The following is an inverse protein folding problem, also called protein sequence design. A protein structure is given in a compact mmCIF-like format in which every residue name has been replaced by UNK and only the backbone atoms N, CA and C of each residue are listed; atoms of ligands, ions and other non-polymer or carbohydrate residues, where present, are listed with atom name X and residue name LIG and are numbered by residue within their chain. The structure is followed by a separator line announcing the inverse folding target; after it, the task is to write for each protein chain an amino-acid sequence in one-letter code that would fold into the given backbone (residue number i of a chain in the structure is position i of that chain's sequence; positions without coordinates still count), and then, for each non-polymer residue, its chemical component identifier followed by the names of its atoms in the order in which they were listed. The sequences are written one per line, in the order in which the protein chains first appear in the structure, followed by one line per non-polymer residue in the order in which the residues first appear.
data_IF_620553838444
#
_entry.id   IF_620553838444
#
_cell.length_a   1.000
_cell.length_b   1.000
_cell.length_c   1.000
_cell.angle_alpha   90.00
_cell.angle_beta   90.00
_cell.angle_gamma   90.00
#
_symmetry.space_group_name_H-M   'P 1'
#
loop_
_entity.id
_entity.type
_entity.pdbx_description
1 polymer ?
#
# COMPACT_ATOMS: atom_id res chain seq x y z
N UNK A 1 18.63 8.59 1.06
CA UNK A 1 17.36 7.34 1.21
C UNK A 1 18.45 6.45 0.16
N UNK A 2 18.35 6.56 -0.83
CA UNK A 2 19.80 6.02 -2.15
C UNK A 2 20.47 5.20 -1.46
N UNK A 3 21.43 5.70 -0.57
CA UNK A 3 22.65 5.11 -0.14
C UNK A 3 22.56 3.78 1.31
N UNK A 4 21.26 4.24 1.91
CA UNK A 4 21.06 3.53 2.63
C UNK A 4 20.63 2.33 2.20
N UNK A 5 19.30 2.28 1.14
CA UNK A 5 19.39 1.34 0.12
C UNK A 5 19.66 0.31 -0.44
N UNK A 6 21.43 0.78 -0.24
CA UNK A 6 22.17 -0.63 -0.82
C UNK A 6 23.09 -1.32 0.01
N UNK A 7 22.19 -0.67 0.94
CA UNK A 7 23.01 -1.57 2.80
C UNK A 7 22.32 -2.91 2.80
N UNK A 8 23.61 -3.87 2.77
CA UNK A 8 22.77 -5.46 3.55
C UNK A 8 22.01 -4.92 4.74
N UNK A 9 22.14 -4.19 5.26
CA UNK A 9 20.67 -4.20 7.01
C UNK A 9 19.38 -3.56 6.05
N UNK A 10 19.37 -2.79 5.08
CA UNK A 10 18.24 -2.37 4.57
C UNK A 10 17.84 -3.64 3.66
N UNK A 11 18.24 -3.96 2.35
CA UNK A 11 17.71 -5.27 2.18
C UNK A 11 17.21 -6.33 2.89
N UNK A 12 17.59 -6.78 4.06
CA UNK A 12 17.15 -8.03 5.18
C UNK A 12 16.51 -7.64 5.92
N UNK A 13 16.15 -5.81 6.55
CA UNK A 13 15.22 -5.96 7.02
C UNK A 13 14.00 -6.12 7.12
N UNK A 14 12.83 -6.22 7.87
CA UNK A 14 11.63 -6.99 7.72
C UNK A 14 11.09 -5.71 7.81
N UNK A 15 11.50 -4.66 8.51
CA UNK A 15 10.32 -3.85 9.09
C UNK A 15 11.21 -2.65 8.68
N UNK A 16 10.15 -1.01 8.37
CA UNK A 16 11.21 -0.14 8.24
C UNK A 16 9.91 0.94 8.92
N UNK A 17 10.18 1.92 9.64
CA UNK A 17 9.35 3.03 10.79
C UNK A 17 10.06 4.16 10.03
N UNK A 18 9.51 5.30 9.61
CA UNK A 18 9.94 6.82 9.93
C UNK A 18 8.93 7.41 10.23
N UNK A 19 9.18 8.55 11.39
CA UNK A 19 8.32 9.44 11.49
C UNK A 19 8.74 10.56 12.16
N UNK A 20 8.48 11.72 12.26
CA UNK A 20 7.39 12.17 11.19
C UNK A 20 7.66 13.07 10.27
N UNK A 21 8.72 12.93 9.99
CA UNK A 21 9.32 13.99 8.68
C UNK A 21 8.88 13.30 7.71
N UNK A 22 8.35 14.23 6.04
CA UNK A 22 8.57 13.29 5.15
C UNK A 22 9.62 13.04 4.07
N UNK A 23 9.86 11.68 3.45
CA UNK A 23 11.25 11.47 3.39
C UNK A 23 11.06 11.64 1.81
N UNK A 24 12.39 12.62 1.03
CA UNK A 24 12.59 12.48 0.02
C UNK A 24 13.41 10.64 -1.00
N UNK A 25 12.28 10.03 -0.89
CA UNK A 25 12.88 8.86 -1.45
C UNK A 25 11.80 8.39 -2.48
N UNK A 26 11.87 7.15 -3.28
CA UNK A 26 11.22 6.68 -4.08
C UNK A 26 10.56 5.63 -2.86
N UNK A 27 8.96 5.53 -2.92
CA UNK A 27 8.52 4.80 -2.37
C UNK A 27 8.48 3.41 -2.49
N UNK A 28 9.31 2.96 -3.85
CA UNK A 28 8.95 1.45 -4.67
C UNK A 28 10.32 0.84 -3.57
N UNK A 29 11.23 1.53 -2.89
CA UNK A 29 12.46 1.20 -2.63
C UNK A 29 11.96 0.67 -0.96
N UNK A 30 10.62 0.41 -1.03
CA UNK A 30 10.02 -0.04 0.58
C UNK A 30 8.98 -1.56 0.31
N UNK A 31 8.99 -1.71 -0.79
CA UNK A 31 8.11 -2.69 -1.31
C UNK A 31 8.25 -3.93 -0.85
N UNK A 32 10.21 -4.56 -0.56
CA UNK A 32 10.41 -5.63 0.80
C UNK A 32 9.88 -5.49 1.98
N UNK A 33 9.91 -4.56 2.21
CA UNK A 33 9.55 -4.82 4.08
C UNK A 33 7.82 -5.77 4.00
N UNK A 34 7.92 -6.17 5.16
CA UNK A 34 6.99 -7.08 5.70
C UNK A 34 5.63 -6.04 6.49
N UNK A 35 6.44 -5.06 7.18
CA UNK A 35 5.90 -3.64 7.41
C UNK A 35 6.77 -2.55 7.18
N UNK A 36 5.79 -1.47 7.16
CA UNK A 36 6.75 -0.39 6.68
C UNK A 36 5.54 0.79 7.08
N UNK A 37 5.96 2.08 7.68
CA UNK A 37 5.04 3.11 8.25
C UNK A 37 6.25 4.60 7.66
N UNK A 38 5.60 5.06 6.63
CA UNK A 38 6.69 6.20 6.25
C UNK A 38 5.42 7.25 5.97
N UNK A 39 5.99 8.46 5.55
CA UNK A 39 5.69 10.10 5.28
C UNK A 39 6.44 10.11 4.29
N UNK A 40 5.78 10.74 2.85
CA UNK A 40 6.64 10.72 1.92
C UNK A 40 5.91 12.10 1.38
N UNK A 41 7.06 13.14 0.33
CA UNK A 41 6.47 14.45 0.20
C UNK A 41 5.53 14.19 -0.70
N UNK A 42 5.34 13.54 -1.76
CA UNK A 42 4.48 12.72 -2.84
C UNK A 42 4.24 11.10 -3.44
N UNK A 43 3.04 11.17 -3.51
CA UNK A 43 3.18 9.51 -4.51
C UNK A 43 2.56 9.61 -5.56
N UNK A 44 2.79 9.17 -6.63
CA UNK A 44 2.01 9.22 -8.02
C UNK A 44 1.01 7.78 -7.95
N UNK A 45 0.32 7.96 -8.84
CA UNK A 45 -0.82 6.29 -9.14
C UNK A 45 0.54 5.83 -9.66
N UNK A 46 1.07 5.49 -10.85
CA UNK A 46 2.01 4.63 -10.98
C UNK A 46 2.87 3.89 -9.60
N UNK A 47 3.33 4.76 -8.89
CA UNK A 47 3.61 4.45 -7.02
C UNK A 47 2.61 2.96 -6.71
N UNK A 48 1.37 3.65 -6.18
CA UNK A 48 0.07 2.93 -5.92
C UNK A 48 0.00 1.76 -6.43
N UNK A 49 -0.09 1.66 -8.00
CA UNK A 49 -0.61 0.46 -8.67
C UNK A 49 0.81 -0.36 -8.37
N UNK A 50 2.48 -0.16 -8.52
CA UNK A 50 3.30 -0.82 -8.37
C UNK A 50 3.48 -1.34 -6.86
N UNK A 51 2.98 -0.66 -5.70
CA UNK A 51 3.11 -0.97 -4.59
C UNK A 51 2.18 -1.95 -4.20
N UNK A 52 0.73 -2.00 -4.63
CA UNK A 52 -0.42 -3.27 -4.90
C UNK A 52 0.29 -3.91 -5.54
N UNK A 53 0.93 -4.09 -6.65
CA UNK A 53 1.36 -5.53 -7.36
C UNK A 53 2.23 -5.98 -6.19
N UNK A 54 3.28 -5.33 -5.76
CA UNK A 54 4.39 -5.67 -5.48
C UNK A 54 3.87 -6.71 -3.74
N UNK A 55 2.42 -6.03 -3.60
CA UNK A 55 2.15 -6.65 -2.31
C UNK A 55 1.65 -7.82 -2.38
N UNK A 56 0.88 -7.98 -3.47
CA UNK A 56 0.13 -9.10 -4.03
C UNK A 56 0.71 -10.19 -4.18
N UNK A 57 2.09 -10.04 -4.42
CA UNK A 57 2.75 -11.01 -4.51
C UNK A 57 3.72 -11.20 -3.79
N UNK A 58 4.12 -10.77 -2.80
CA UNK A 58 4.74 -10.48 -1.47
C UNK A 58 3.88 -11.53 -0.42
N UNK A 59 4.51 -13.22 0.01
CA UNK A 59 4.00 -13.99 0.45
C UNK A 59 4.09 -13.58 2.04
N UNK A 60 5.01 -12.48 2.60
CA UNK A 60 5.58 -11.98 3.46
C UNK A 60 4.83 -10.70 4.16
N UNK A 61 4.60 -9.92 3.15
CA UNK A 61 4.06 -8.41 3.64
C UNK A 61 2.82 -9.02 4.70
N UNK A 62 2.61 -7.51 5.39
CA UNK A 62 1.48 -7.48 6.23
C UNK A 62 0.83 -6.41 6.58
N UNK A 63 1.38 -4.97 6.18
CA UNK A 63 0.99 -3.85 6.39
C UNK A 63 1.90 -2.92 5.91
N UNK A 64 1.16 -1.53 5.34
CA UNK A 64 2.04 -0.49 5.31
C UNK A 64 1.18 0.62 5.29
N UNK A 65 1.32 1.48 6.13
CA UNK A 65 1.26 2.73 6.42
C UNK A 65 1.98 3.70 5.36
N UNK A 66 1.01 4.99 4.52
CA UNK A 66 2.38 6.10 4.01
C UNK A 66 1.41 7.55 3.71
N UNK A 67 1.97 8.64 5.24
CA UNK A 67 1.58 9.69 4.81
C UNK A 67 1.79 10.16 3.34
N UNK A 68 1.45 11.49 3.19
CA UNK A 68 1.57 12.20 1.78
C UNK A 68 1.52 13.29 2.13
N UNK A 69 2.13 14.57 2.59
CA UNK A 69 2.74 15.74 2.02
C UNK A 69 1.71 16.66 1.71
N UNK A 70 1.97 16.31 0.22
CA UNK A 70 1.46 16.93 -1.29
C UNK A 70 0.71 15.96 -1.90
N UNK A 71 -0.66 15.97 -1.17
CA UNK A 71 -1.75 14.84 -1.80
C UNK A 71 -2.52 15.10 -3.38
N UNK A 72 -2.46 13.76 -3.78
CA UNK A 72 -2.83 14.41 -5.14
C UNK A 72 -4.26 13.48 -5.53
N UNK A 73 -5.89 14.76 -5.61
CA UNK A 73 -6.63 14.08 -5.81
C UNK A 73 -6.97 12.49 -6.98
N UNK A 74 -6.04 12.57 -8.01
CA UNK A 74 -6.47 11.68 -9.10
C UNK A 74 -5.86 10.72 -8.60
N UNK A 75 -4.85 10.31 -7.12
CA UNK A 75 -4.31 9.18 -6.91
C UNK A 75 -5.43 7.94 -6.53
N UNK A 76 -7.00 8.25 -6.41
CA UNK A 76 -7.95 7.45 -6.08
C UNK A 76 -8.10 6.70 -7.30
N UNK A 77 -8.11 7.12 -8.83
CA UNK A 77 -8.37 6.77 -10.05
C UNK A 77 -7.67 5.48 -10.30
N UNK A 78 -5.97 5.23 -9.89
CA UNK A 78 -5.11 4.76 -10.38
C UNK A 78 -5.36 3.27 -9.60
N UNK A 79 -6.44 3.29 -9.20
CA UNK A 79 -7.08 1.41 -8.60
C UNK A 79 -7.95 0.90 -9.05
N UNK A 80 -8.77 2.02 -9.76
CA UNK A 80 -9.77 1.82 -10.65
C UNK A 80 -10.85 1.87 -9.25
N UNK A 81 -12.35 1.20 -9.98
CA UNK A 81 -13.60 1.84 -8.83
C UNK A 81 -13.29 1.43 -7.48
N UNK A 82 -13.95 2.10 -6.54
CA UNK A 82 -13.81 1.64 -5.39
C UNK A 82 -15.11 1.37 -4.16
N UNK A 83 -15.07 0.67 -3.10
CA UNK A 83 -15.88 0.84 -2.08
C UNK A 83 -15.40 2.47 -1.11
N UNK A 84 -16.61 2.93 -0.75
CA UNK A 84 -16.61 4.27 0.05
C UNK A 84 -17.50 3.82 1.32
N UNK A 85 -16.55 3.86 2.69
CA UNK A 85 -16.70 3.78 3.95
C UNK A 85 -16.21 4.89 5.21
N UNK A 86 -17.09 5.81 5.29
CA UNK A 86 -16.71 7.21 5.45
C UNK A 86 -16.31 7.73 4.97
N UNK A 87 -14.76 8.28 5.37
CA UNK A 87 -13.70 9.01 4.59
C UNK A 87 -12.75 8.66 4.04
N UNK A 88 -13.22 6.86 3.71
CA UNK A 88 -12.02 6.15 3.38
C UNK A 88 -12.52 5.40 1.88
N UNK A 89 -12.31 5.57 0.72
CA UNK A 89 -12.06 4.90 -0.24
C UNK A 89 -11.16 3.56 -0.29
N UNK A 90 -12.15 2.34 -0.49
CA UNK A 90 -11.57 1.32 -0.39
C UNK A 90 -11.48 -0.06 -1.23
N UNK A 91 -10.44 -0.69 -1.64
CA UNK A 91 -10.36 -1.58 -2.58
C UNK A 91 -9.83 -2.94 -2.00
N UNK A 92 -10.17 -4.27 -2.63
CA UNK A 92 -9.85 -5.67 -2.36
C UNK A 92 -9.39 -6.46 -3.41
N UNK A 93 -8.14 -6.86 -3.17
CA UNK A 93 -7.13 -7.34 -3.87
C UNK A 93 -7.35 -9.35 -3.82
N UNK A 94 -7.17 -9.98 -4.71
CA UNK A 94 -6.31 -11.41 -4.14
C UNK A 94 -5.05 -11.31 -3.74
N UNK A 95 -4.19 -11.70 -2.91
CA UNK A 95 -3.18 -12.18 -2.97
C UNK A 95 -3.05 -13.45 -3.84
N UNK A 96 -1.66 -13.59 -4.24
CA UNK A 96 -1.64 -14.32 -5.02
C UNK A 96 -0.93 -15.52 -3.99
N UNK A 97 -1.56 -16.91 -4.96
CA UNK A 97 -1.49 -18.35 -4.49
C UNK A 97 -2.30 -18.26 -2.81
N UNK A 98 -3.04 -17.59 -2.36
CA UNK A 98 -3.68 -17.42 -1.41
C UNK A 98 -5.03 -17.33 -1.65
N UNK A 99 -5.76 -18.24 -1.02
CA UNK A 99 -7.45 -18.45 -1.35
C UNK A 99 -8.18 -18.04 -0.05
N UNK A 100 -7.49 -17.29 0.85
CA UNK A 100 -7.97 -17.29 2.39
C UNK A 100 -6.97 -15.55 2.96
N UNK A 101 -6.16 -15.00 2.01
CA UNK A 101 -6.34 -13.88 1.81
C UNK A 101 -6.41 -12.82 1.14
N UNK A 102 -7.09 -11.22 1.78
CA UNK A 102 -6.91 -10.34 0.49
C UNK A 102 -5.93 -9.26 0.67
N UNK A 103 -5.40 -8.45 -0.25
CA UNK A 103 -5.04 -7.46 0.26
C UNK A 103 -6.36 -5.79 0.35
N UNK A 104 -5.94 -5.48 1.77
CA UNK A 104 -6.99 -4.37 1.62
C UNK A 104 -6.54 -3.15 1.15
N UNK A 105 -6.91 -1.73 0.49
CA UNK A 105 -6.19 -0.70 0.43
C UNK A 105 -7.19 0.25 0.89
N UNK A 106 -7.00 1.27 1.77
CA UNK A 106 -7.32 2.51 2.12
C UNK A 106 -6.59 3.56 1.77
N UNK A 107 -7.78 4.80 1.30
CA UNK A 107 -7.29 6.13 1.16
C UNK A 107 -7.75 6.71 1.44
N UNK A 108 -7.92 7.84 2.17
CA UNK A 108 -8.04 9.17 2.88
C UNK A 108 -7.81 10.33 2.17
N UNK A 109 -8.23 10.77 1.60
CA UNK A 109 -7.96 12.18 1.00
C UNK A 109 -7.57 13.55 2.23
N UNK A 110 -8.77 13.23 3.04
CA UNK A 110 -9.09 14.29 4.20
C UNK A 110 -7.61 14.07 4.79
N UNK A 111 -6.95 12.42 5.59
CA UNK A 111 -5.97 12.27 5.99
C UNK A 111 -4.71 12.47 5.83
N UNK A 112 -5.04 12.24 4.10
CA UNK A 112 -3.86 12.08 3.36
C UNK A 112 -2.87 11.02 3.52
N UNK A 113 -3.87 10.02 3.89
CA UNK A 113 -2.80 8.61 4.05
C UNK A 113 -3.61 7.80 3.15
N UNK A 114 -2.79 6.59 2.59
CA UNK A 114 -2.48 5.15 2.12
C UNK A 114 -2.33 3.90 3.15
N UNK A 115 -3.43 3.46 3.29
CA UNK A 115 -2.83 1.91 3.86
C UNK A 115 -3.23 0.61 3.24
N UNK A 116 -2.48 -0.30 3.03
CA UNK A 116 -2.23 -1.33 2.85
C UNK A 116 -2.06 -2.50 3.84
N UNK A 117 -2.92 -3.53 4.06
CA UNK A 117 -3.18 -4.45 5.02
C UNK A 117 -3.63 -5.76 4.26
N UNK A 118 -2.97 -6.93 4.39
CA UNK A 118 -3.54 -8.01 4.31
C UNK A 118 -4.41 -8.58 5.55
N UNK A 119 -5.43 -8.98 5.07
CA UNK A 119 -6.59 -9.45 5.95
C UNK A 119 -7.57 -10.88 5.52
N UNK A 120 -7.78 -11.33 6.30
CA UNK A 120 -8.65 -12.90 6.08
C UNK A 120 -9.94 -12.43 5.15
N UNK A 121 -9.99 -13.24 4.33
CA UNK A 121 -11.02 -13.23 3.31
C UNK A 121 -12.94 -12.98 4.07
N UNK A 122 -12.86 -13.95 5.20
CA UNK A 122 -14.04 -13.20 6.21
C UNK A 122 -14.16 -11.98 6.75
N UNK A 123 -13.26 -11.15 6.60
CA UNK A 123 -13.29 -9.98 7.28
C UNK A 123 -13.70 -9.16 5.50
N UNK A 124 -13.40 -9.74 4.87
CA UNK A 124 -14.24 -8.52 3.67
C UNK A 124 -15.71 -8.60 3.57
N UNK A 125 -16.19 -7.77 3.91
CA UNK A 125 -17.91 -7.22 3.46
C UNK A 125 -18.63 -7.81 2.41
N UNK A 126 -19.38 -8.98 2.74
CA UNK A 126 -20.28 -9.51 1.81
C UNK A 126 -20.38 -8.65 0.47
N UNK A 127 -20.59 -7.37 0.85
CA UNK A 127 -21.20 -6.31 -0.39
C UNK A 127 -19.95 -5.82 -1.62
N UNK A 128 -19.05 -6.41 -1.54
CA UNK A 128 -17.72 -6.10 -1.94
C UNK A 128 -17.60 -6.58 -3.49
N UNK A 129 -17.12 -6.30 -4.47
CA UNK A 129 -16.74 -6.41 -5.56
C UNK A 129 -15.39 -7.04 -5.77
N UNK A 130 -15.02 -8.00 -5.16
CA UNK A 130 -13.47 -8.55 -5.22
C UNK A 130 -12.96 -8.49 -6.78
N UNK A 131 -12.05 -7.65 -6.79
CA UNK A 131 -11.01 -7.33 -7.88
C UNK A 131 -10.17 -8.75 -8.79
N UNK A 132 -10.31 -9.32 -9.83
CA UNK A 132 -9.16 -9.80 -10.19
C UNK A 132 -7.99 -9.15 -11.08
N UNK A 133 -6.99 -9.44 -11.03
CA UNK A 133 -5.66 -9.17 -11.86
C UNK A 133 -6.20 -9.03 -13.56
N UNK A 134 -6.23 -8.57 -13.73
CA UNK A 134 -6.22 -8.54 -15.73
C UNK A 134 -4.93 -9.12 -16.08
N UNK A 135 -4.94 -9.85 -16.76
CA UNK A 135 -3.57 -10.36 -16.94
C UNK A 135 -3.24 -9.38 -18.14
#
# INVERSE_FOLDING_TARGET
MDQIAKTEQWKNAKEFINRPYSLNMDVKLTSHFSKCNIYVKSISGTDLNFLKESYIKSPNFKYSHIGVEFWNEELSSALGPFDIDGIYRKWYFRVQNSDENMLKVEISSEEKQIDFEVIQMDNVPDQVVVKKLNN
#
